data_IF_060549292487
#
_entry.id   IF_060549292487
#
_cell.length_a   1.000
_cell.length_b   1.000
_cell.length_c   1.000
_cell.angle_alpha   90.00
_cell.angle_beta   90.00
_cell.angle_gamma   90.00
#
_symmetry.space_group_name_H-M   'P 1'
#
loop_
_entity.id
_entity.type
_entity.pdbx_description
1 polymer ?
#
# COMPACT_ATOMS: atom_id res chain seq x y z
N UNK A 1 -19.23 16.99 -13.89
CA UNK A 1 -18.89 15.46 -14.56
C UNK A 1 -19.91 14.69 -13.67
N UNK A 2 -20.91 14.15 -14.29
CA UNK A 2 -21.93 12.83 -12.91
C UNK A 2 -21.36 11.44 -13.79
N UNK A 3 -21.06 10.34 -12.48
CA UNK A 3 -20.73 9.09 -12.83
C UNK A 3 -21.92 8.26 -13.24
N UNK A 4 -22.31 7.90 -14.44
CA UNK A 4 -23.60 6.85 -14.84
C UNK A 4 -23.83 5.92 -13.39
N UNK A 5 -24.84 5.15 -13.58
CA UNK A 5 -25.53 4.14 -12.60
C UNK A 5 -25.47 5.04 -11.07
N UNK A 6 -24.33 5.48 -10.72
CA UNK A 6 -24.33 6.13 -9.18
C UNK A 6 -25.04 7.49 -8.89
N UNK A 7 -24.74 8.17 -10.24
CA UNK A 7 -25.41 9.85 -10.22
C UNK A 7 -24.43 10.46 -9.21
N UNK A 8 -22.85 9.87 -9.24
CA UNK A 8 -22.30 10.94 -8.36
C UNK A 8 -21.63 12.07 -9.16
N UNK A 9 -21.62 13.22 -8.76
CA UNK A 9 -20.70 14.09 -9.49
C UNK A 9 -19.02 13.94 -9.23
N UNK A 10 -18.41 14.37 -9.84
CA UNK A 10 -17.19 13.97 -10.17
C UNK A 10 -16.15 14.45 -10.27
N UNK A 11 -15.09 15.57 -9.48
CA UNK A 11 -14.10 16.73 -9.35
C UNK A 11 -13.66 16.46 -10.99
N UNK A 12 -13.03 17.65 -11.88
CA UNK A 12 -11.85 17.46 -12.93
C UNK A 12 -10.98 18.23 -12.27
N UNK A 13 -10.05 17.56 -12.05
CA UNK A 13 -8.30 17.75 -12.26
C UNK A 13 -7.46 17.54 -12.99
N UNK A 14 -6.78 19.01 -13.21
CA UNK A 14 -5.55 18.98 -13.93
C UNK A 14 -4.04 18.51 -13.44
N UNK A 15 -3.62 17.14 -14.48
CA UNK A 15 -2.71 16.26 -13.86
C UNK A 15 -1.71 15.99 -14.80
N UNK A 16 -0.41 15.75 -15.21
CA UNK A 16 0.84 15.31 -15.67
C UNK A 16 0.54 13.97 -15.96
N UNK A 17 -0.21 13.40 -15.41
CA UNK A 17 -0.38 11.82 -15.72
C UNK A 17 -1.41 11.87 -17.08
N UNK A 18 -2.22 12.35 -17.26
CA UNK A 18 -3.16 12.88 -18.27
C UNK A 18 -2.24 13.15 -19.31
N UNK A 19 -2.36 12.23 -20.52
CA UNK A 19 -1.67 12.18 -21.72
C UNK A 19 -2.68 12.68 -22.84
N UNK A 20 -2.67 14.28 -23.79
CA UNK A 20 -3.78 14.61 -24.40
C UNK A 20 -3.84 14.15 -25.66
N UNK A 21 -2.31 13.67 -26.54
CA UNK A 21 -2.96 12.77 -27.42
C UNK A 21 -3.04 11.55 -27.66
N UNK A 22 -3.73 10.65 -25.92
CA UNK A 22 -3.83 9.62 -26.23
C UNK A 22 -5.62 9.29 -26.03
N UNK A 23 -6.07 8.80 -26.40
CA UNK A 23 -7.58 8.41 -26.46
C UNK A 23 -8.34 9.86 -26.47
N UNK A 24 -9.08 10.53 -25.34
CA UNK A 24 -9.82 11.71 -25.28
C UNK A 24 -9.15 12.71 -24.60
N UNK A 25 -7.82 12.18 -24.05
CA UNK A 25 -7.23 13.30 -23.23
C UNK A 25 -7.60 13.39 -21.90
N UNK A 26 -8.34 12.85 -21.60
CA UNK A 26 -8.76 12.41 -20.40
C UNK A 26 -8.94 11.01 -19.89
N UNK A 27 -8.82 11.09 -18.66
CA UNK A 27 -8.04 9.25 -17.98
C UNK A 27 -9.57 9.54 -16.79
N UNK A 28 -10.32 8.53 -16.84
CA UNK A 28 -10.77 8.21 -15.29
C UNK A 28 -9.70 7.77 -14.32
N UNK A 29 -9.53 8.38 -12.83
CA UNK A 29 -8.84 8.24 -11.86
C UNK A 29 -9.90 7.27 -10.36
N UNK A 30 -9.35 6.18 -10.45
CA UNK A 30 -9.58 5.41 -9.49
C UNK A 30 -8.71 4.90 -7.97
N UNK A 31 -8.45 5.43 -7.48
CA UNK A 31 -7.41 5.81 -6.66
C UNK A 31 -6.91 4.30 -5.77
N UNK A 32 -8.45 3.97 -5.21
CA UNK A 32 -8.19 2.60 -4.90
C UNK A 32 -7.72 1.31 -5.26
N UNK A 33 -7.92 1.37 -6.87
CA UNK A 33 -7.83 0.28 -7.77
C UNK A 33 -6.65 0.15 -8.74
N UNK A 34 -5.54 1.17 -8.89
CA UNK A 34 -4.63 1.56 -9.59
C UNK A 34 -3.62 2.35 -9.19
N UNK A 35 -2.26 1.96 -9.66
CA UNK A 35 -0.93 2.09 -8.63
C UNK A 35 -0.86 3.96 -9.03
N UNK A 36 -1.01 4.44 -10.43
CA UNK A 36 -0.96 5.19 -11.23
C UNK A 36 -2.19 6.59 -10.63
N UNK A 37 -3.46 5.85 -10.43
CA UNK A 37 -4.31 6.51 -10.15
C UNK A 37 -4.44 7.18 -8.79
N UNK A 38 -3.71 6.44 -7.88
CA UNK A 38 -3.60 6.21 -6.44
C UNK A 38 -2.10 7.38 -6.25
N UNK A 39 -1.20 7.51 -6.92
CA UNK A 39 -0.37 8.83 -6.79
C UNK A 39 -1.18 10.51 -7.43
N UNK A 40 -1.96 9.87 -8.29
CA UNK A 40 -2.96 11.09 -8.90
C UNK A 40 -4.16 11.77 -7.37
N UNK A 41 -4.55 10.78 -7.16
CA UNK A 41 -5.00 10.88 -5.92
C UNK A 41 -4.67 11.36 -4.69
N UNK A 42 -3.31 11.00 -4.50
CA UNK A 42 -2.70 11.55 -3.11
C UNK A 42 -2.33 13.28 -3.69
N UNK A 43 -2.13 13.22 -5.35
CA UNK A 43 -1.56 14.66 -5.20
C UNK A 43 -2.82 15.87 -5.24
N UNK A 44 -3.87 15.11 -5.49
CA UNK A 44 -5.21 15.87 -5.68
C UNK A 44 -6.05 16.09 -4.91
N UNK A 45 -5.78 15.59 -3.18
CA UNK A 45 -6.56 15.15 -2.31
C UNK A 45 -7.93 14.38 -2.42
N UNK A 46 -8.03 13.58 -3.94
CA UNK A 46 -9.11 12.69 -4.16
C UNK A 46 -8.99 11.78 -3.51
N UNK A 47 -11.01 11.12 -2.74
CA UNK A 47 -11.31 10.44 -1.92
C UNK A 47 -11.18 9.13 -2.62
N UNK A 48 -10.49 8.16 -1.83
CA UNK A 48 -9.94 6.56 -2.39
C UNK A 48 -11.44 5.50 -1.82
N UNK A 49 -12.07 4.93 -3.08
CA UNK A 49 -12.93 4.64 -3.20
C UNK A 49 -12.70 3.16 -3.39
N UNK A 50 -13.16 1.92 -2.82
CA UNK A 50 -12.64 0.59 -2.36
C UNK A 50 -14.20 -0.18 -2.42
N UNK A 51 -14.37 -0.54 -3.73
CA UNK A 51 -15.56 -1.67 -4.53
C UNK A 51 -15.44 -3.08 -4.22
N UNK A 52 -14.13 -3.75 -4.38
CA UNK A 52 -13.80 -4.76 -4.03
C UNK A 52 -13.44 -5.83 -3.00
N UNK A 53 -14.12 -6.86 -2.37
CA UNK A 53 -13.36 -7.65 -1.57
C UNK A 53 -12.17 -8.57 -1.97
N UNK A 54 -11.83 -8.83 -1.07
CA UNK A 54 -10.30 -9.58 -1.38
C UNK A 54 -10.40 -10.90 -2.44
N UNK A 55 -11.71 -11.22 -2.28
CA UNK A 55 -12.21 -12.02 -3.23
C UNK A 55 -12.34 -12.07 -4.59
N UNK A 56 -12.20 -10.62 -4.86
CA UNK A 56 -12.71 -10.08 -6.35
C UNK A 56 -13.43 -10.04 -6.73
N UNK A 57 -15.07 -9.43 -5.91
CA UNK A 57 -16.09 -9.52 -5.84
C UNK A 57 -16.28 -8.08 -5.43
N UNK A 58 -17.68 -7.57 -6.23
CA UNK A 58 -18.41 -6.29 -5.95
C UNK A 58 -18.62 -6.44 -4.27
N UNK A 59 -18.51 -5.36 -3.31
CA UNK A 59 -18.86 -5.19 -1.81
C UNK A 59 -20.78 -5.03 -2.15
N UNK A 60 -21.33 -5.24 -1.26
CA UNK A 60 -22.50 -4.31 -0.68
C UNK A 60 -22.54 -2.98 -0.67
N UNK A 61 -21.27 -2.47 0.02
CA UNK A 61 -21.25 -1.21 0.25
C UNK A 61 -19.61 -0.99 -0.14
N UNK A 62 -19.50 0.22 -0.76
CA UNK A 62 -18.41 0.89 -0.78
C UNK A 62 -17.61 1.18 0.48
N UNK A 63 -16.52 1.17 0.82
CA UNK A 63 -15.46 1.60 1.50
C UNK A 63 -14.72 3.22 1.18
N UNK A 64 -14.73 4.44 1.80
CA UNK A 64 -14.66 5.53 1.39
C UNK A 64 -13.26 6.14 1.93
N UNK A 65 -12.26 6.61 2.11
CA UNK A 65 -10.76 7.07 2.58
C UNK A 65 -10.60 8.41 2.22
N UNK A 66 -10.11 9.26 3.13
CA UNK A 66 -9.23 9.95 2.81
C UNK A 66 -7.76 9.15 1.69
N UNK A 67 -6.52 10.32 1.40
CA UNK A 67 -5.59 10.38 1.63
C UNK A 67 -4.87 9.92 2.60
N UNK A 68 -5.53 10.11 3.83
CA UNK A 68 -4.17 9.41 5.30
C UNK A 68 -4.72 8.51 5.30
N UNK A 69 -5.80 7.68 4.30
CA UNK A 69 -6.35 6.46 5.02
C UNK A 69 -7.82 6.46 6.29
N UNK A 70 -8.02 7.33 6.58
CA UNK A 70 -9.04 7.97 7.59
C UNK A 70 -10.45 7.35 6.85
N UNK A 71 -11.20 7.06 7.16
CA UNK A 71 -12.72 6.94 7.06
C UNK A 71 -13.38 8.19 6.89
N UNK A 72 -13.96 8.16 5.76
CA UNK A 72 -15.04 9.64 4.92
C UNK A 72 -16.37 9.38 4.33
N UNK A 73 -17.01 10.03 4.90
CA UNK A 73 -18.40 10.24 4.28
C UNK A 73 -18.84 10.74 3.05
N UNK A 74 -17.54 11.74 2.49
CA UNK A 74 -17.47 12.82 1.39
C UNK A 74 -18.42 12.22 -0.08
N UNK A 75 -18.24 10.49 -0.23
CA UNK A 75 -19.06 10.27 -1.06
C UNK A 75 -20.23 8.61 -0.42
N UNK A 76 -21.49 9.16 -1.10
CA UNK A 76 -22.14 7.25 -0.58
C UNK A 76 -21.40 6.24 -0.77
N UNK A 77 -21.61 5.43 0.25
CA UNK A 77 -21.59 4.12 0.27
C UNK A 77 -22.01 2.82 -0.87
N UNK A 78 -23.04 3.39 -1.44
CA UNK A 78 -24.26 2.57 -2.14
C UNK A 78 -23.74 2.08 -3.23
N UNK A 79 -23.61 0.77 -3.19
CA UNK A 79 -23.61 0.38 -4.75
C UNK A 79 -24.82 -0.33 -5.32
N UNK A 80 -25.17 -0.17 -6.68
CA UNK A 80 -26.19 -0.84 -7.12
C UNK A 80 -26.17 -2.10 -6.72
N UNK A 81 -27.92 -2.78 -6.42
CA UNK A 81 -28.15 -4.04 -5.66
C UNK A 81 -27.73 -5.13 -7.41
N UNK A 82 -28.24 -4.59 -8.13
CA UNK A 82 -27.45 -5.66 -9.50
C UNK A 82 -25.88 -5.66 -9.63
N UNK A 83 -25.40 -5.27 -8.89
CA UNK A 83 -23.64 -5.16 -9.09
C UNK A 83 -23.33 -5.85 -7.68
N UNK A 84 -23.76 -5.52 -6.72
CA UNK A 84 -23.59 -6.33 -5.68
C UNK A 84 -22.55 -7.98 -5.64
N UNK A 85 -22.23 -8.14 -4.94
CA UNK A 85 -21.17 -10.32 -4.99
C UNK A 85 -21.05 -10.28 -6.19
N UNK A 86 -21.41 -9.72 -6.87
CA UNK A 86 -20.65 -10.10 -8.50
C UNK A 86 -19.27 -10.28 -8.83
N UNK A 87 -18.62 -11.07 -8.86
CA UNK A 87 -17.22 -11.40 -9.47
C UNK A 87 -17.05 -10.37 -10.76
N UNK A 88 -15.78 -9.83 -10.24
CA UNK A 88 -15.47 -8.78 -11.25
C UNK A 88 -15.45 -8.47 -12.33
N UNK A 89 -14.75 -10.06 -13.04
CA UNK A 89 -14.78 -10.03 -14.76
C UNK A 89 -16.79 -9.40 -15.33
N UNK A 90 -17.44 -10.69 -14.18
CA UNK A 90 -19.22 -10.63 -14.28
C UNK A 90 -19.51 -9.18 -14.70
N UNK A 91 -19.11 -8.43 -13.46
CA UNK A 91 -19.39 -7.64 -12.98
C UNK A 91 -18.97 -6.06 -14.32
N UNK A 92 -18.09 -6.29 -14.64
CA UNK A 92 -17.35 -5.72 -15.94
C UNK A 92 -18.81 -5.68 -16.84
N UNK A 93 -18.71 -6.91 -16.89
CA UNK A 93 -19.99 -7.17 -18.53
C UNK A 93 -21.30 -6.96 -17.98
N UNK A 94 -22.10 -6.70 -16.92
CA UNK A 94 -22.95 -6.03 -16.79
C UNK A 94 -23.20 -4.81 -16.65
N UNK A 95 -22.06 -3.72 -16.30
CA UNK A 95 -21.99 -2.61 -16.00
C UNK A 95 -21.75 -1.97 -17.86
N UNK A 96 -21.16 -2.62 -18.74
CA UNK A 96 -21.26 -2.27 -19.96
C UNK A 96 -22.61 -2.62 -20.81
N UNK A 97 -23.10 -3.28 -20.35
CA UNK A 97 -24.62 -3.59 -20.39
C UNK A 97 -25.23 -2.31 -19.96
N UNK A 98 -25.15 -2.28 -18.79
CA UNK A 98 -25.89 -1.17 -18.44
C UNK A 98 -25.60 0.31 -18.73
N UNK A 99 -24.17 0.57 -19.64
CA UNK A 99 -24.21 2.02 -19.75
C UNK A 99 -24.48 2.00 -21.47
N UNK A 100 -24.48 0.77 -21.97
CA UNK A 100 -25.02 0.50 -23.50
C UNK A 100 -26.66 0.65 -23.38
N UNK A 101 -27.58 0.41 -22.71
CA UNK A 101 -28.73 0.38 -22.12
C UNK A 101 -28.98 1.65 -21.82
N UNK A 102 -28.38 2.65 -21.20
CA UNK A 102 -28.43 4.23 -20.81
C UNK A 102 -28.26 5.19 -22.35
N UNK A 103 -26.93 4.09 -23.39
CA UNK A 103 -26.73 5.34 -24.29
C UNK A 103 -25.80 6.12 -24.22
N UNK A 104 -25.13 5.29 -23.54
CA UNK A 104 -23.87 6.28 -23.08
C UNK A 104 -22.36 5.70 -23.53
N UNK A 105 -22.56 4.41 -23.92
CA UNK A 105 -21.39 4.27 -24.96
C UNK A 105 -21.24 4.16 -25.88
N UNK A 106 -19.95 4.96 -26.69
CA UNK A 106 -19.45 5.24 -27.98
C UNK A 106 -18.83 4.25 -28.40
N UNK A 107 -18.05 4.03 -28.50
CA UNK A 107 -17.40 2.56 -28.91
C UNK A 107 -16.89 1.66 -27.83
N UNK A 108 -16.39 0.25 -28.34
CA UNK A 108 -15.72 -0.77 -27.88
C UNK A 108 -14.34 -1.24 -28.58
N UNK A 109 -12.80 -1.01 -28.42
CA UNK A 109 -12.11 -1.19 -29.05
C UNK A 109 -11.67 -2.50 -28.23
N UNK A 110 -10.77 -3.04 -29.52
CA UNK A 110 -9.29 -4.18 -28.71
C UNK A 110 -8.56 -3.13 -28.45
N UNK A 111 -8.11 -3.54 -27.19
CA UNK A 111 -6.62 -3.26 -26.95
C UNK A 111 -6.08 -4.05 -26.25
N UNK A 112 -4.14 -4.15 -26.38
CA UNK A 112 -4.02 -4.89 -25.50
C UNK A 112 -3.14 -4.26 -24.35
N UNK A 113 -3.13 -5.02 -23.36
CA UNK A 113 -3.18 -4.73 -22.10
C UNK A 113 -2.07 -5.32 -21.30
N UNK A 114 -1.06 -4.97 -20.89
CA UNK A 114 0.16 -5.28 -20.12
C UNK A 114 -0.98 -5.50 -18.48
N UNK A 115 -0.85 -7.16 -18.12
CA UNK A 115 -1.45 -7.42 -16.73
C UNK A 115 -0.67 -7.73 -15.89
N UNK A 116 -0.72 -7.52 -14.89
CA UNK A 116 -0.06 -8.21 -13.76
C UNK A 116 -0.28 -9.71 -13.01
N UNK A 117 0.38 -10.89 -13.49
CA UNK A 117 -0.23 -11.98 -12.91
C UNK A 117 1.17 -11.89 -11.67
N UNK A 118 -0.36 -12.95 -10.86
CA UNK A 118 0.54 -14.11 -9.46
C UNK A 118 1.49 -14.86 -9.99
N UNK A 119 3.05 -14.43 -9.47
CA UNK A 119 4.06 -15.43 -10.01
C UNK A 119 3.58 -16.64 -9.87
N UNK A 120 3.07 -17.58 -8.47
CA UNK A 120 2.61 -18.71 -8.23
C UNK A 120 1.10 -19.11 -8.75
N UNK A 121 0.45 -18.09 -9.34
CA UNK A 121 -1.26 -18.65 -9.44
C UNK A 121 -1.87 -18.88 -10.43
N UNK A 122 -0.67 -18.00 -11.41
CA UNK A 122 -0.82 -17.38 -12.56
C UNK A 122 -2.33 -16.21 -12.85
N UNK A 123 -2.79 -15.86 -11.76
CA UNK A 123 -4.71 -14.97 -11.30
C UNK A 123 -4.35 -13.67 -11.53
N UNK A 124 -4.86 -13.19 -12.25
CA UNK A 124 -4.45 -11.32 -12.38
C UNK A 124 -4.25 -10.65 -10.88
N UNK A 125 -3.36 -10.11 -10.88
CA UNK A 125 -3.46 -9.30 -9.46
C UNK A 125 -4.15 -8.13 -9.25
N UNK A 126 -4.71 -7.63 -8.82
CA UNK A 126 -6.06 -6.64 -8.25
C UNK A 126 -5.19 -6.10 -7.24
N UNK A 127 -5.20 -4.28 -7.54
CA UNK A 127 -4.59 -3.54 -6.81
C UNK A 127 -5.68 -3.02 -5.65
N UNK A 128 -5.39 -3.33 -4.40
CA UNK A 128 -6.51 -3.19 -3.34
C UNK A 128 -6.01 -2.14 -2.22
N UNK A 129 -6.60 -1.45 -1.38
CA UNK A 129 -6.46 -0.67 -0.43
C UNK A 129 -6.26 -1.31 0.88
N UNK A 130 -5.19 -1.62 1.20
CA UNK A 130 -4.71 -2.42 2.55
C UNK A 130 -3.81 -1.95 3.35
N UNK A 131 -4.15 -2.00 4.74
CA UNK A 131 -3.42 -1.84 5.94
C UNK A 131 -2.38 -2.71 6.48
N UNK A 132 -0.99 -1.78 5.91
CA UNK A 132 0.04 -2.81 6.28
C UNK A 132 1.46 -2.46 6.91
N UNK A 133 2.37 -2.79 7.20
CA UNK A 133 3.33 -2.56 8.48
C UNK A 133 4.05 -1.76 7.11
N UNK A 134 4.64 -0.70 7.57
CA UNK A 134 5.76 -0.16 6.33
C UNK A 134 7.05 0.55 7.36
N UNK A 135 8.34 0.39 6.99
CA UNK A 135 9.62 0.85 7.56
C UNK A 135 9.64 2.19 6.63
N UNK A 136 9.70 3.77 7.26
CA UNK A 136 10.17 4.90 6.48
C UNK A 136 11.19 4.33 5.66
N UNK A 137 11.74 4.45 4.81
CA UNK A 137 13.00 4.07 4.05
C UNK A 137 13.84 5.51 3.54
N UNK A 138 13.13 6.34 3.55
CA UNK A 138 14.17 7.84 3.66
C UNK A 138 14.70 7.89 4.62
N UNK A 139 14.12 7.64 5.71
CA UNK A 139 15.43 7.94 7.04
C UNK A 139 16.49 7.16 6.83
N UNK A 140 16.03 5.56 6.83
CA UNK A 140 17.32 4.50 6.91
C UNK A 140 18.09 4.86 5.48
N UNK A 141 17.68 5.27 4.35
CA UNK A 141 18.59 5.62 3.55
C UNK A 141 19.54 6.03 3.67
N UNK A 142 19.59 7.72 4.25
CA UNK A 142 20.46 8.68 4.40
C UNK A 142 21.60 8.66 5.17
N UNK A 143 21.87 7.96 5.98
CA UNK A 143 23.24 7.18 6.56
C UNK A 143 23.75 5.97 5.52
N UNK A 144 23.09 5.01 4.99
CA UNK A 144 23.50 4.28 3.88
C UNK A 144 24.09 5.41 2.38
N UNK A 145 23.65 6.21 2.25
CA UNK A 145 24.11 7.06 1.34
C UNK A 145 25.29 7.96 1.33
N UNK A 146 25.07 8.77 2.50
CA UNK A 146 26.05 9.23 3.57
C UNK A 146 27.47 8.91 3.27
N UNK A 147 27.19 7.01 3.33
CA UNK A 147 28.34 6.53 4.24
C UNK A 147 29.16 5.90 2.86
N UNK A 148 28.32 5.76 1.75
CA UNK A 148 29.03 5.96 -0.29
C UNK A 148 29.52 7.46 -0.05
N UNK A 149 29.15 8.38 -0.36
CA UNK A 149 29.24 9.85 -0.59
C UNK A 149 30.66 10.19 0.48
N UNK A 150 30.92 9.81 1.79
CA UNK A 150 31.84 10.12 2.10
C UNK A 150 33.38 9.24 1.82
N UNK A 151 32.71 8.35 1.08
CA UNK A 151 33.87 7.37 0.85
C UNK A 151 34.37 5.86 2.10
N UNK A 152 33.28 5.86 2.93
CA UNK A 152 33.30 4.80 3.86
C UNK A 152 33.17 3.36 3.60
N UNK A 153 32.37 3.49 2.47
CA UNK A 153 31.84 2.26 1.45
C UNK A 153 32.12 2.96 0.12
N UNK A 154 32.77 1.66 -0.87
CA UNK A 154 33.36 2.05 -2.07
C UNK A 154 33.20 0.97 -2.94
N UNK A 155 32.35 0.84 -3.80
CA UNK A 155 31.78 0.29 -5.34
C UNK A 155 32.94 -0.35 -5.57
N UNK A 156 33.23 -1.52 -6.07
CA UNK A 156 33.86 -2.17 -6.74
C UNK A 156 33.06 -2.67 -8.24
N UNK A 157 33.11 -2.72 -9.48
CA UNK A 157 33.52 -1.48 -10.24
C UNK A 157 32.48 -0.27 -9.20
N UNK A 158 33.49 1.03 -9.95
CA UNK A 158 32.62 2.58 -9.62
C UNK A 158 31.57 2.64 -9.84
N UNK A 159 31.27 2.20 -10.99
CA UNK A 159 29.89 2.53 -12.04
C UNK A 159 28.64 2.53 -11.46
N UNK A 160 28.94 1.43 -10.12
CA UNK A 160 27.91 0.82 -9.64
C UNK A 160 27.22 2.06 -8.37
N UNK A 161 27.92 2.72 -7.80
CA UNK A 161 27.58 4.23 -7.35
C UNK A 161 26.33 4.93 -7.71
N UNK A 162 26.22 5.18 -9.36
CA UNK A 162 25.40 5.78 -9.94
C UNK A 162 24.40 5.45 -9.52
N UNK A 163 24.46 3.80 -9.59
CA UNK A 163 22.99 2.85 -9.67
C UNK A 163 22.03 3.04 -8.32
N UNK A 164 23.26 3.04 -7.57
CA UNK A 164 22.64 3.21 -5.96
C UNK A 164 21.95 3.92 -5.75
N UNK A 165 23.09 5.24 -6.00
CA UNK A 165 21.94 6.56 -5.34
C UNK A 165 21.17 6.79 -6.65
N UNK A 166 20.57 6.45 -7.79
CA UNK A 166 19.45 6.31 -8.15
C UNK A 166 18.27 6.01 -7.43
N UNK A 167 18.76 4.33 -7.23
CA UNK A 167 17.65 3.72 -6.18
C UNK A 167 17.74 4.29 -4.72
N UNK A 168 18.41 4.75 -4.25
CA UNK A 168 18.45 5.33 -2.91
C UNK A 168 17.55 6.44 -2.48
N UNK A 169 18.01 7.84 -3.28
CA UNK A 169 17.35 8.94 -3.31
C UNK A 169 15.72 8.56 -3.64
N UNK A 170 15.48 8.08 -4.46
CA UNK A 170 13.25 7.74 -4.78
C UNK A 170 13.17 6.24 -4.14
N UNK A 171 13.86 6.01 -2.72
CA UNK A 171 13.28 4.83 -2.71
C UNK A 171 12.20 4.70 -1.83
N UNK A 172 11.01 4.13 -1.87
CA UNK A 172 9.80 4.27 -1.70
C UNK A 172 9.76 3.39 -0.24
N UNK A 173 8.87 3.51 0.76
CA UNK A 173 8.53 3.33 1.98
C UNK A 173 8.37 1.71 2.12
N UNK A 174 9.63 0.44 2.49
CA UNK A 174 9.21 -0.42 2.79
C UNK A 174 8.25 -1.47 3.27
N UNK A 175 7.26 -1.85 2.78
CA UNK A 175 6.07 -2.97 3.59
C UNK A 175 7.07 -3.88 4.00
N UNK A 176 7.01 -4.40 4.84
CA UNK A 176 7.53 -5.51 6.03
C UNK A 176 6.48 -6.41 6.44
N UNK A 177 5.42 -6.10 6.38
CA UNK A 177 3.77 -7.12 6.49
C UNK A 177 4.02 -7.90 5.61
N UNK A 178 3.37 -9.35 6.02
CA UNK A 178 3.35 -10.55 4.84
C UNK A 178 1.85 -10.75 5.20
N UNK A 179 0.90 -11.13 4.60
CA UNK A 179 -0.22 -12.23 5.06
C UNK A 179 0.12 -13.59 4.45
N UNK A 180 0.88 -14.20 5.42
CA UNK A 180 1.51 -15.43 4.94
C UNK A 180 1.57 -16.41 6.06
N UNK A 181 0.90 -17.90 6.24
CA UNK A 181 0.97 -18.36 7.52
C UNK A 181 2.78 -18.91 8.04
N UNK A 182 3.59 -18.43 7.12
CA UNK A 182 5.02 -18.60 7.00
C UNK A 182 6.15 -17.31 7.86
N UNK A 183 6.30 -17.38 8.68
CA UNK A 183 7.32 -16.06 9.17
C UNK A 183 7.67 -15.74 10.46
N UNK A 184 7.99 -15.05 10.70
CA UNK A 184 8.28 -14.27 12.88
C UNK A 184 6.80 -13.54 12.66
N UNK A 185 6.10 -13.41 13.24
CA UNK A 185 4.77 -12.77 13.90
C UNK A 185 5.58 -11.55 13.74
N UNK A 186 4.47 -10.25 13.63
CA UNK A 186 4.71 -8.94 13.76
C UNK A 186 4.54 -8.50 15.11
N UNK A 187 6.08 -7.78 15.90
CA UNK A 187 5.72 -7.44 16.95
C UNK A 187 5.03 -6.66 17.42
N UNK A 188 3.71 -6.62 17.55
CA UNK A 188 2.37 -5.59 17.29
C UNK A 188 1.24 -6.23 17.92
N UNK A 189 0.69 -5.65 19.10
CA UNK A 189 -0.34 -6.16 19.38
C UNK A 189 -1.74 -5.20 19.56
N UNK A 190 -2.80 -5.40 19.26
CA UNK A 190 -4.17 -4.81 19.36
C UNK A 190 -5.09 -5.08 21.05
N UNK A 191 -5.20 -4.01 21.29
CA UNK A 191 -6.48 -4.33 21.71
C UNK A 191 -8.23 -4.43 21.59
N UNK A 192 -9.05 -4.39 22.37
CA UNK A 192 -10.69 -4.35 22.00
C UNK A 192 -11.01 -2.83 21.57
N UNK A 193 -10.05 -2.06 21.64
CA UNK A 193 -10.49 -0.62 21.13
C UNK A 193 -9.80 -0.12 19.95
N UNK A 194 -9.10 -1.08 19.78
CA UNK A 194 -8.24 -1.21 18.14
C UNK A 194 -6.96 -0.49 18.31
N UNK A 195 -6.53 0.17 19.41
CA UNK A 195 -5.00 0.93 19.79
C UNK A 195 -4.08 -0.12 19.45
N UNK A 196 -2.87 0.48 19.55
CA UNK A 196 -1.73 -0.60 18.84
C UNK A 196 -0.55 -0.29 19.90
N UNK A 197 0.14 -1.41 20.12
CA UNK A 197 1.22 -1.52 20.66
C UNK A 197 2.31 -2.42 20.39
N UNK A 198 3.56 -1.84 20.03
CA UNK A 198 4.71 -2.08 19.93
C UNK A 198 5.78 -2.98 20.64
N UNK A 199 6.27 -4.19 21.29
CA UNK A 199 6.97 -4.87 22.18
C UNK A 199 8.03 -6.17 21.62
N UNK A 200 8.43 -6.55 22.32
CA UNK A 200 9.02 -7.94 21.55
C UNK A 200 8.06 -9.11 22.22
N UNK A 201 7.55 -8.73 23.40
CA UNK A 201 6.56 -9.56 23.88
C UNK A 201 5.04 -8.92 24.33
N UNK A 202 4.22 -9.58 24.66
CA UNK A 202 3.24 -9.18 25.46
C UNK A 202 3.37 -8.78 26.85
N UNK A 203 4.48 -9.58 27.51
CA UNK A 203 4.90 -8.67 29.01
C UNK A 203 5.46 -7.55 28.65
N UNK A 204 6.46 -7.28 27.84
CA UNK A 204 7.15 -6.04 27.22
C UNK A 204 6.14 -4.80 27.14
N UNK A 205 4.87 -5.28 26.22
CA UNK A 205 4.06 -4.19 25.84
C UNK A 205 3.26 -4.10 27.09
N UNK A 206 2.84 -4.74 27.78
CA UNK A 206 2.13 -4.57 29.58
C UNK A 206 2.67 -3.65 30.59
N UNK A 207 4.47 -3.85 30.53
CA UNK A 207 4.90 -3.23 31.40
C UNK A 207 5.00 -1.20 30.94
N UNK A 208 5.21 -1.40 29.71
CA UNK A 208 5.95 -0.36 29.08
C UNK A 208 4.35 0.79 29.00
N UNK A 209 3.61 -0.09 28.85
CA UNK A 209 2.13 0.82 28.93
C UNK A 209 1.64 0.95 29.48
N UNK A 210 1.60 0.18 30.55
CA UNK A 210 0.72 -0.08 31.93
C UNK A 210 -0.40 -0.24 31.70
N UNK A 211 -0.64 -1.60 31.28
CA UNK A 211 -2.01 -2.52 30.95
C UNK A 211 -1.97 -3.52 32.13
N UNK A 212 -3.67 -2.69 32.24
CA UNK A 212 -3.79 -4.25 33.34
C UNK A 212 -3.84 -5.86 32.56
N UNK A 213 -4.04 -6.29 33.44
CA UNK A 213 -4.26 -8.18 32.97
C UNK A 213 -5.69 -8.35 32.29
N UNK A 214 -6.44 -7.65 32.48
CA UNK A 214 -7.49 -7.74 32.08
C UNK A 214 -7.61 -7.11 30.54
N UNK A 215 -7.17 -6.24 30.02
CA UNK A 215 -6.98 -5.83 28.78
C UNK A 215 -6.23 -6.88 27.66
N UNK A 216 -7.49 -7.71 26.91
CA UNK A 216 -7.18 -8.42 26.16
C UNK A 216 -6.44 -8.35 25.20
N UNK A 217 -5.42 -8.74 25.44
CA UNK A 217 -4.51 -8.13 23.27
C UNK A 217 -4.34 -9.97 22.71
N UNK A 218 -4.23 -8.91 21.88
CA UNK A 218 -4.07 -9.89 20.42
C UNK A 218 -3.01 -9.60 19.59
N UNK A 219 -2.09 -10.18 19.29
CA UNK A 219 -0.93 -10.17 18.67
C UNK A 219 -1.44 -9.97 16.85
N UNK A 220 -0.61 -9.12 15.84
CA UNK A 220 -1.05 -9.25 14.65
C UNK A 220 -0.91 -10.52 13.65
N UNK A 221 -1.78 -10.85 13.24
CA UNK A 221 -1.38 -12.16 12.24
C UNK A 221 -0.26 -12.15 11.41
N UNK A 222 -0.14 -11.08 10.94
CA UNK A 222 1.09 -10.62 9.52
C UNK A 222 2.33 -11.18 9.91
N UNK A 223 2.87 -11.67 9.38
CA UNK A 223 4.57 -11.89 9.42
C UNK A 223 5.31 -10.74 9.18
N UNK A 224 6.71 -10.82 9.32
CA UNK A 224 7.40 -9.99 9.11
C UNK A 224 8.20 -10.18 7.46
N UNK A 225 8.49 -9.51 6.60
CA UNK A 225 9.03 -9.96 5.33
C UNK A 225 10.35 -10.66 5.85
N UNK A 226 10.90 -11.53 4.77
CA UNK A 226 11.57 -12.40 4.97
C UNK A 226 12.81 -11.50 4.86
N UNK A 227 13.08 -10.38 3.85
CA UNK A 227 14.33 -9.57 3.70
C UNK A 227 14.45 -8.85 4.67
N UNK A 228 13.25 -8.05 5.66
CA UNK A 228 13.42 -7.50 6.90
C UNK A 228 14.56 -8.42 8.10
N UNK A 229 13.68 -9.57 8.38
CA UNK A 229 14.53 -9.89 9.22
C UNK A 229 15.86 -10.44 8.77
N UNK A 230 16.42 -10.67 7.70
CA UNK A 230 17.45 -11.02 7.30
C UNK A 230 18.57 -9.78 7.58
N UNK A 231 17.84 -8.91 7.56
CA UNK A 231 19.03 -7.47 7.97
C UNK A 231 18.75 -6.82 9.27
N UNK A 232 17.76 -7.40 10.22
CA UNK A 232 17.53 -7.04 11.53
C UNK A 232 18.31 -7.87 12.42
N UNK A 233 18.75 -9.43 11.93
CA UNK A 233 19.70 -10.19 12.60
C UNK A 233 20.80 -9.44 13.41
N UNK A 234 20.67 -8.43 12.26
CA UNK A 234 22.24 -7.37 13.17
C UNK A 234 22.10 -6.22 13.91
N UNK A 235 20.76 -5.45 13.90
CA UNK A 235 20.33 -4.58 14.17
C UNK A 235 20.27 -4.87 15.87
N UNK A 236 19.27 -6.13 16.42
CA UNK A 236 18.69 -7.32 17.25
C UNK A 236 20.19 -7.48 18.10
N UNK A 237 20.88 -7.09 18.14
CA UNK A 237 22.11 -7.12 19.31
C UNK A 237 21.83 -6.32 20.16
N UNK A 238 22.17 -6.61 21.35
CA UNK A 238 21.70 -5.38 22.69
C UNK A 238 22.67 -4.60 23.14
N UNK A 239 23.52 -4.59 22.05
CA UNK A 239 24.62 -3.41 22.66
C UNK A 239 24.27 -1.99 21.58
N UNK A 240 23.48 -2.23 20.75
CA UNK A 240 22.98 -0.78 20.14
C UNK A 240 22.00 -0.05 20.52
N UNK A 241 20.83 -1.14 20.50
CA UNK A 241 19.60 -0.64 21.26
C UNK A 241 19.88 0.10 22.40
N UNK A 242 20.93 0.56 23.08
CA UNK A 242 20.97 0.91 24.67
C UNK A 242 21.62 2.49 24.20
N UNK A 243 22.47 2.68 23.15
CA UNK A 243 22.99 4.61 22.99
C UNK A 243 21.44 5.09 22.55
N UNK A 244 20.55 4.55 21.17
CA UNK A 244 19.50 5.48 21.11
C UNK A 244 18.17 5.81 22.13
N UNK A 245 18.50 4.75 23.16
CA UNK A 245 17.06 4.68 24.34
C UNK A 245 17.01 5.70 25.01
N UNK A 246 17.93 6.53 24.94
CA UNK A 246 18.20 7.84 25.62
C UNK A 246 17.22 9.63 25.03
N UNK A 247 16.78 9.32 24.24
CA UNK A 247 16.56 10.43 23.06
C UNK A 247 14.94 10.11 22.92
N UNK A 248 14.01 9.30 23.27
CA UNK A 248 12.39 9.11 22.82
C UNK A 248 11.94 9.22 23.84
N UNK A 249 11.61 10.32 25.00
CA UNK A 249 10.52 10.80 25.41
C UNK A 249 9.84 11.69 24.66
N UNK A 250 8.57 10.55 23.78
CA UNK A 250 8.09 11.45 22.70
C UNK A 250 6.69 11.83 23.49
N UNK A 251 6.45 12.67 23.70
CA UNK A 251 5.00 13.49 24.30
C UNK A 251 3.58 12.97 23.32
N UNK A 252 2.61 12.59 24.06
CA UNK A 252 1.75 12.29 23.66
C UNK A 252 0.88 12.65 22.12
N UNK A 253 1.31 13.68 21.76
CA UNK A 253 0.65 14.06 20.72
C UNK A 253 1.50 14.19 19.18
N UNK A 254 2.40 12.98 19.60
CA UNK A 254 3.30 12.51 17.74
C UNK A 254 3.14 11.14 17.41
N UNK A 255 2.04 10.52 17.87
CA UNK A 255 1.77 9.18 17.55
C UNK A 255 1.76 8.44 16.05
N UNK A 256 2.11 9.73 15.20
CA UNK A 256 2.03 9.65 13.85
C UNK A 256 2.92 8.90 13.29
N UNK A 257 3.96 8.04 14.11
CA UNK A 257 4.96 7.20 13.31
C UNK A 257 4.85 5.70 13.28
N UNK A 258 4.18 4.71 13.74
CA UNK A 258 4.33 3.29 13.21
C UNK A 258 3.36 2.51 12.79
N UNK A 259 2.47 3.24 12.34
CA UNK A 259 1.40 2.69 11.55
C UNK A 259 0.66 3.56 10.20
N UNK A 260 1.90 3.98 9.83
CA UNK A 260 1.53 4.52 7.85
C UNK A 260 0.00 4.18 7.14
N UNK A 261 -0.83 4.30 7.37
CA UNK A 261 -1.71 3.87 6.65
C UNK A 261 -1.40 4.59 4.97
N UNK A 262 -0.44 3.53 4.79
CA UNK A 262 0.04 3.53 3.24
C UNK A 262 -0.73 2.32 1.96
N UNK A 263 -1.28 2.63 0.92
CA UNK A 263 -2.04 1.55 0.50
C UNK A 263 -1.23 1.03 -0.17
N UNK A 264 -0.55 -0.08 -0.22
CA UNK A 264 -0.02 -0.76 -1.05
C UNK A 264 -1.27 -1.79 -2.11
N UNK A 265 -0.96 -1.65 -2.72
CA UNK A 265 -1.82 -2.16 -3.98
C UNK A 265 -0.99 -3.16 -4.14
N UNK A 266 -0.50 -4.63 -4.14
CA UNK A 266 0.46 -5.50 -4.21
C UNK A 266 0.57 -5.64 -5.70
N UNK A 267 2.14 -5.47 -5.66
CA UNK A 267 2.90 -5.90 -6.72
C UNK A 267 4.58 -5.71 -6.74
N UNK A 268 4.90 -7.27 -6.76
CA UNK A 268 6.26 -7.32 -6.23
C UNK A 268 6.57 -7.74 -7.60
N UNK A 269 7.76 -6.80 -8.47
CA UNK A 269 8.23 -7.39 -9.15
C UNK A 269 9.58 -8.08 -8.83
N UNK A 270 9.80 -9.13 -8.52
CA UNK A 270 11.39 -9.86 -8.64
C UNK A 270 12.16 -9.40 -10.13
N UNK A 271 13.18 -9.22 -10.11
CA UNK A 271 14.35 -9.03 -11.35
C UNK A 271 14.04 -10.27 -12.01
N UNK A 272 13.82 -10.39 -12.93
CA UNK A 272 14.30 -11.75 -13.80
C UNK A 272 15.72 -10.87 -14.63
N UNK A 273 16.57 -10.81 -13.91
CA UNK A 273 17.92 -10.99 -14.48
C UNK A 273 18.89 -11.89 -14.53
N UNK A 274 18.38 -13.36 -14.47
CA UNK A 274 19.23 -14.39 -14.88
C UNK A 274 19.38 -15.39 -15.73
N UNK A 275 20.09 -14.65 -17.10
CA UNK A 275 20.08 -14.99 -17.93
C UNK A 275 21.59 -14.38 -18.51
N UNK A 276 23.02 -15.11 -18.09
CA UNK A 276 24.24 -14.82 -18.80
C UNK A 276 24.87 -16.86 -18.49
N UNK A 277 24.93 -17.25 -19.93
CA UNK A 277 25.99 -18.16 -19.38
C UNK A 277 24.96 -19.03 -20.00
N UNK A 278 24.82 -19.68 -21.08
CA UNK A 278 25.70 -20.75 -21.79
C UNK A 278 25.13 -20.33 -23.60
#
# INVERSE_FOLDING_TARGET
MVLPLVNRRIPIVGDEHADMEKGTGCVKITPAHDFNDYEVGRRHALPMINILTFDGDIRESAEVYDTKGNESDVYSSDIPAEFQKLERFAARKAIVAAVDALGLLEEIKPHDLTVPYGDRGGVVIEPMLTDQWYVRADVLAKPAVEAVENGSIQFVPKQYENMYFSWMRDIQDWCISRQLWWGHRIPAWYDNEGNVYVGRSEDEVRQENNLSADVALRQDEDVLDTWFLLRAVDLLHPRLAREHRRAASVPPNQRDGLRLRYHLLLDCPHDHDDHALH
#
